data_IF_457550909151
#
_entry.id   IF_457550909151
#
_cell.length_a   1.000
_cell.length_b   1.000
_cell.length_c   1.000
_cell.angle_alpha   90.00
_cell.angle_beta   90.00
_cell.angle_gamma   90.00
#
_symmetry.space_group_name_H-M   'P 1'
#
loop_
_entity.id
_entity.type
_entity.pdbx_description
1 polymer ?
#
# COMPACT_ATOMS: atom_id res chain seq x y z
N UNK A 1 -8.65 -25.16 -14.55
CA UNK A 1 -6.46 -25.03 -15.35
C UNK A 1 -5.65 -24.26 -14.97
N UNK A 2 -6.14 -22.71 -15.17
CA UNK A 2 -4.96 -21.75 -14.57
C UNK A 2 -4.92 -21.65 -13.41
N UNK A 3 -5.91 -21.58 -12.50
CA UNK A 3 -5.47 -21.57 -11.25
C UNK A 3 -4.77 -22.24 -10.32
N UNK A 4 -4.74 -22.96 -10.71
CA UNK A 4 -3.01 -23.97 -10.12
C UNK A 4 -2.01 -23.25 -10.14
N UNK A 5 -1.67 -22.55 -11.28
CA UNK A 5 -0.17 -21.44 -11.10
C UNK A 5 -0.84 -20.60 -10.57
N UNK A 6 -1.75 -19.80 -10.09
CA UNK A 6 -2.24 -18.68 -8.96
C UNK A 6 -1.56 -19.45 -7.75
N UNK A 7 -2.21 -20.41 -7.68
CA UNK A 7 -1.91 -21.32 -6.17
C UNK A 7 -0.59 -21.14 -5.97
N UNK A 8 0.49 -21.59 -7.36
CA UNK A 8 1.63 -21.87 -6.84
C UNK A 8 2.47 -20.95 -7.15
N UNK A 9 2.01 -19.54 -7.50
CA UNK A 9 2.70 -18.30 -7.71
C UNK A 9 2.66 -17.80 -6.28
N UNK A 10 1.37 -17.66 -5.61
CA UNK A 10 1.03 -17.22 -4.60
C UNK A 10 2.07 -17.61 -3.33
N UNK A 11 2.13 -19.26 -3.13
CA UNK A 11 2.74 -19.69 -2.42
C UNK A 11 4.36 -19.36 -2.41
N UNK A 12 4.87 -19.14 -3.85
CA UNK A 12 6.51 -19.04 -3.79
C UNK A 12 6.82 -17.48 -3.65
N UNK A 13 5.72 -16.18 -4.32
CA UNK A 13 6.16 -14.64 -4.51
C UNK A 13 5.71 -14.57 -3.28
N UNK A 14 4.40 -14.71 -2.80
CA UNK A 14 3.66 -14.15 -1.40
C UNK A 14 4.18 -14.75 -0.20
N UNK A 15 4.04 -16.00 -0.07
CA UNK A 15 4.06 -16.86 1.14
C UNK A 15 5.83 -16.89 1.59
N UNK A 16 6.49 -17.18 0.28
CA UNK A 16 7.93 -17.34 0.54
C UNK A 16 8.70 -16.25 0.38
N UNK A 17 8.40 -14.85 -0.47
CA UNK A 17 8.57 -13.60 0.00
C UNK A 17 8.72 -12.88 0.61
N UNK A 18 7.20 -13.30 1.48
CA UNK A 18 7.31 -12.56 2.92
C UNK A 18 7.76 -13.05 4.59
N UNK A 19 8.30 -14.37 4.30
CA UNK A 19 9.12 -15.33 5.14
C UNK A 19 10.53 -15.00 5.00
N UNK A 20 11.10 -14.66 3.70
CA UNK A 20 12.44 -14.31 3.34
C UNK A 20 12.55 -12.99 3.71
N UNK A 21 11.47 -12.23 3.49
CA UNK A 21 11.46 -10.09 4.03
C UNK A 21 12.00 -10.32 5.31
N UNK A 22 11.81 -10.79 6.37
CA UNK A 22 11.56 -10.47 8.03
C UNK A 22 13.33 -10.80 8.13
N UNK A 23 14.36 -11.60 7.29
CA UNK A 23 15.46 -12.07 7.15
C UNK A 23 16.38 -10.66 7.07
N UNK A 24 15.82 -10.09 6.33
CA UNK A 24 16.49 -8.71 5.20
C UNK A 24 18.09 -9.04 5.28
N UNK A 25 17.97 -9.83 4.22
CA UNK A 25 19.31 -10.51 3.50
C UNK A 25 20.56 -9.81 2.89
N UNK A 26 19.74 -8.96 2.04
CA UNK A 26 20.13 -6.90 1.33
C UNK A 26 20.71 -6.37 2.44
N UNK A 27 20.41 -6.10 3.16
CA UNK A 27 20.78 -4.81 4.29
C UNK A 27 21.57 -5.68 4.69
N UNK A 28 21.64 -6.97 5.59
CA UNK A 28 22.35 -7.29 6.62
C UNK A 28 24.05 -7.80 6.01
N UNK A 29 23.55 -8.03 4.30
CA UNK A 29 25.24 -8.37 4.13
C UNK A 29 25.71 -7.37 3.82
N UNK A 30 24.84 -6.09 3.16
CA UNK A 30 25.77 -4.97 3.12
C UNK A 30 26.16 -4.33 4.28
N UNK A 31 25.38 -4.19 5.32
CA UNK A 31 26.51 -3.96 6.77
C UNK A 31 27.18 -4.76 6.96
N UNK A 32 27.49 -5.92 7.12
CA UNK A 32 29.01 -6.72 7.37
C UNK A 32 29.93 -6.66 6.40
N UNK A 33 29.53 -6.44 5.10
CA UNK A 33 30.50 -5.99 4.04
C UNK A 33 31.17 -4.10 4.23
N UNK A 34 30.53 -3.55 4.14
CA UNK A 34 30.63 -2.14 4.77
C UNK A 34 31.49 -2.35 6.26
N UNK A 35 30.54 -3.17 7.49
CA UNK A 35 31.83 -2.86 8.86
C UNK A 35 32.70 -3.50 8.42
N UNK A 36 33.43 -4.06 7.53
CA UNK A 36 34.55 -5.05 7.19
C UNK A 36 35.13 -4.43 6.73
N UNK A 37 35.15 -3.43 5.97
CA UNK A 37 35.86 -2.83 4.86
C UNK A 37 36.13 -1.40 4.65
N UNK A 38 34.92 -0.84 5.38
CA UNK A 38 35.10 0.68 5.72
C UNK A 38 34.58 1.29 7.06
N UNK A 39 34.09 0.81 7.66
CA UNK A 39 33.55 1.44 8.95
C UNK A 39 35.15 1.57 9.94
N UNK A 40 35.49 2.65 10.33
CA UNK A 40 36.57 2.84 11.08
C UNK A 40 36.50 3.79 12.52
N UNK A 41 35.32 4.28 12.63
CA UNK A 41 34.47 4.95 13.66
C UNK A 41 32.64 4.57 14.00
N UNK A 42 32.38 5.13 15.09
CA UNK A 42 30.97 4.37 15.14
C UNK A 42 29.84 5.49 14.75
N UNK A 43 30.06 6.28 13.88
CA UNK A 43 29.48 7.16 13.14
C UNK A 43 29.04 6.56 11.87
N UNK A 44 30.43 5.96 11.28
CA UNK A 44 30.80 5.18 10.01
C UNK A 44 29.50 4.04 10.57
N UNK A 45 29.61 3.02 11.49
CA UNK A 45 28.58 2.73 11.63
C UNK A 45 26.89 2.52 11.94
N UNK A 46 26.47 3.85 12.36
CA UNK A 46 25.53 4.28 11.99
C UNK A 46 25.21 4.48 10.79
N UNK A 47 25.64 5.09 10.02
CA UNK A 47 25.57 5.09 8.12
C UNK A 47 25.58 4.00 7.69
N UNK A 48 26.17 3.23 8.61
CA UNK A 48 26.15 1.77 7.59
C UNK A 48 24.65 0.75 8.11
N UNK A 49 24.00 0.92 9.16
CA UNK A 49 22.82 0.84 9.94
C UNK A 49 21.78 1.35 9.00
N UNK A 50 21.68 1.44 7.38
CA UNK A 50 20.62 1.61 6.54
C UNK A 50 19.28 0.95 6.61
N UNK A 51 18.22 0.95 7.34
CA UNK A 51 17.05 -0.01 7.36
C UNK A 51 16.51 0.19 5.75
N UNK A 52 16.56 1.60 5.33
CA UNK A 52 15.77 2.08 3.96
C UNK A 52 14.41 2.09 5.26
N UNK A 53 13.44 2.19 3.57
CA UNK A 53 11.94 2.73 3.31
C UNK A 53 11.23 1.54 3.30
N UNK A 54 9.90 1.17 4.30
CA UNK A 54 9.14 0.34 3.33
C UNK A 54 8.88 0.66 1.87
N UNK A 55 8.53 -0.40 1.18
CA UNK A 55 9.14 -0.72 -0.41
C UNK A 55 7.17 -0.15 -0.94
N UNK A 56 6.88 0.91 -0.42
CA UNK A 56 5.42 1.12 -1.31
C UNK A 56 5.25 0.62 -3.22
N UNK A 57 6.40 1.25 -3.71
CA UNK A 57 6.62 0.92 -4.91
C UNK A 57 6.58 -0.47 -5.53
N UNK A 58 7.06 -1.74 -4.51
CA UNK A 58 7.11 -3.00 -4.55
C UNK A 58 5.98 -3.81 -3.96
N UNK A 59 5.37 -3.71 -2.80
CA UNK A 59 4.50 -4.17 -1.95
C UNK A 59 3.19 -3.42 -2.27
N UNK A 60 2.74 -2.64 -2.38
CA UNK A 60 1.43 -1.82 -3.20
C UNK A 60 0.82 -2.61 -4.45
N UNK A 61 1.80 -2.31 -5.49
CA UNK A 61 1.12 -3.46 -6.81
C UNK A 61 0.85 -4.62 -6.53
N UNK A 62 2.05 -5.37 -5.82
CA UNK A 62 1.73 -7.00 -5.58
C UNK A 62 0.74 -7.61 -4.29
N UNK A 63 0.41 -6.44 -3.74
CA UNK A 63 -0.63 -6.87 -2.86
C UNK A 63 -2.15 -6.25 -3.88
N UNK A 64 -2.37 -5.73 -4.56
CA UNK A 64 -3.26 -4.90 -5.61
C UNK A 64 -3.99 -6.30 -6.52
N UNK A 65 -2.04 -6.77 -6.97
CA UNK A 65 -2.46 -8.06 -7.74
C UNK A 65 -3.18 -9.56 -6.98
N UNK A 66 -2.86 -9.47 -5.80
CA UNK A 66 -3.90 -10.65 -4.89
C UNK A 66 -4.81 -10.33 -5.07
N UNK A 67 -5.60 -8.73 -4.77
CA UNK A 67 -7.11 -8.38 -4.61
C UNK A 67 -7.33 -8.73 -6.10
N UNK A 68 -6.99 -8.47 -7.24
CA UNK A 68 -7.60 -8.44 -8.09
C UNK A 68 -7.57 -10.31 -8.41
N UNK A 69 -6.97 -10.78 -8.71
CA UNK A 69 -6.98 -12.48 -8.27
C UNK A 69 -7.80 -12.97 -7.64
N UNK A 70 -7.89 -12.58 -6.28
CA UNK A 70 -8.81 -12.83 -5.12
C UNK A 70 -10.12 -12.50 -6.03
N UNK A 71 -10.67 -11.70 -5.89
CA UNK A 71 -12.33 -11.23 -6.45
C UNK A 71 -12.51 -11.67 -7.90
N UNK A 72 -11.68 -12.18 -8.76
CA UNK A 72 -12.02 -12.80 -10.04
C UNK A 72 -12.15 -14.22 -10.27
N UNK A 73 -10.95 -14.66 -9.19
CA UNK A 73 -11.37 -16.41 -8.63
C UNK A 73 -12.18 -16.89 -7.39
N UNK A 74 -12.84 -16.04 -7.04
CA UNK A 74 -13.65 -16.24 -5.84
C UNK A 74 -14.81 -16.96 -6.40
N UNK A 75 -15.57 -16.30 -7.70
CA UNK A 75 -16.88 -17.11 -8.09
C UNK A 75 -16.10 -18.32 -8.78
N UNK A 76 -14.98 -18.35 -9.51
CA UNK A 76 -14.33 -19.32 -10.35
C UNK A 76 -14.05 -20.41 -10.14
N UNK A 77 -13.21 -20.53 -9.12
CA UNK A 77 -11.94 -21.36 -8.17
C UNK A 77 -12.38 -20.56 -6.64
N UNK A 78 -12.78 -21.33 -5.63
CA UNK A 78 -12.91 -20.63 -4.44
C UNK A 78 -12.07 -21.25 -2.97
N UNK A 79 -11.05 -22.64 -4.03
CA UNK A 79 -10.03 -23.14 -3.79
C UNK A 79 -8.91 -22.19 -3.56
N UNK A 80 -8.42 -20.78 -4.41
CA UNK A 80 -7.57 -19.83 -4.21
C UNK A 80 -7.58 -18.93 -3.14
N UNK A 81 -9.26 -18.76 -2.37
CA UNK A 81 -8.64 -17.31 -1.51
C UNK A 81 -8.03 -18.32 -0.16
N UNK A 82 -8.02 -19.14 0.59
CA UNK A 82 -7.55 -19.79 1.59
C UNK A 82 -5.86 -19.21 1.59
N UNK A 83 -5.47 -19.66 0.41
CA UNK A 83 -3.83 -19.07 0.06
C UNK A 83 -3.89 -17.87 0.07
N UNK A 84 -4.81 -16.90 -0.27
CA UNK A 84 -4.77 -15.02 -0.49
C UNK A 84 -5.24 -14.89 1.01
N UNK A 85 -5.98 -15.20 1.85
CA UNK A 85 -6.13 -15.12 2.94
C UNK A 85 -4.60 -14.98 3.94
N UNK A 86 -4.12 -16.67 3.81
CA UNK A 86 -2.72 -16.48 4.74
C UNK A 86 -1.71 -15.91 4.27
N UNK A 87 -1.75 -15.51 3.07
CA UNK A 87 -0.79 -14.65 2.71
C UNK A 87 -0.95 -13.36 3.20
N UNK A 88 -2.15 -12.65 3.05
CA UNK A 88 -2.39 -11.29 4.00
C UNK A 88 -2.44 -11.68 5.43
N UNK A 89 -2.08 -12.60 5.95
CA UNK A 89 -2.51 -13.11 7.47
C UNK A 89 -0.83 -12.63 8.08
N UNK A 90 -0.28 -13.69 7.06
CA UNK A 90 1.57 -13.64 7.43
C UNK A 90 2.25 -12.14 7.13
N UNK A 91 1.51 -11.62 5.93
CA UNK A 91 1.99 -10.11 5.42
C UNK A 91 1.99 -9.19 6.46
N UNK A 92 0.61 -9.20 7.12
CA UNK A 92 0.28 -8.66 8.56
C UNK A 92 0.96 -8.53 9.35
N UNK A 93 1.36 -9.78 9.95
CA UNK A 93 2.32 -9.86 10.92
C UNK A 93 3.79 -9.72 11.16
N UNK A 94 3.73 -10.10 9.72
CA UNK A 94 5.74 -10.29 9.31
C UNK A 94 6.08 -7.94 9.05
N UNK A 95 5.28 -7.29 8.35
CA UNK A 95 5.51 -5.90 8.33
C UNK A 95 4.95 -5.32 8.98
N UNK A 96 4.19 -5.66 9.91
CA UNK A 96 3.75 -4.95 11.72
C UNK A 96 4.92 -4.98 12.43
N UNK A 97 5.69 -5.92 12.41
CA UNK A 97 6.90 -6.74 13.18
C UNK A 97 7.97 -5.55 12.46
N UNK A 98 8.32 -5.43 11.51
CA UNK A 98 9.03 -4.48 10.39
C UNK A 98 8.96 -2.81 10.88
N UNK A 99 7.68 -2.65 10.45
CA UNK A 99 7.48 -1.29 10.90
C UNK A 99 7.58 -0.79 12.32
N UNK A 100 7.60 -1.40 13.40
CA UNK A 100 7.94 -0.99 14.58
C UNK A 100 9.12 -1.44 14.77
N UNK A 101 10.09 -2.12 14.38
CA UNK A 101 11.38 -3.05 14.74
C UNK A 101 12.87 -2.33 13.87
N UNK A 102 12.24 -1.75 12.82
CA UNK A 102 13.46 -1.63 11.89
C UNK A 102 13.05 -0.76 10.64
N UNK A 103 11.78 -0.41 9.72
CA UNK A 103 12.10 0.68 9.19
C UNK A 103 12.23 1.59 9.02
N UNK A 104 12.68 2.84 8.08
CA UNK A 104 12.46 4.54 8.79
C UNK A 104 11.79 4.98 7.84
N UNK A 105 10.81 5.92 7.99
CA UNK A 105 9.88 6.25 7.13
C UNK A 105 10.51 7.79 6.60
N UNK A 106 11.28 7.64 5.34
CA UNK A 106 12.47 9.31 4.52
C UNK A 106 10.93 10.25 4.13
N UNK A 107 9.31 9.62 4.53
CA UNK A 107 8.94 10.84 4.18
C UNK A 107 7.50 10.61 4.83
N UNK A 108 6.83 11.49 5.53
CA UNK A 108 5.25 11.79 5.89
C UNK A 108 4.16 12.18 4.77
N UNK A 109 3.66 11.14 4.37
CA UNK A 109 2.66 11.61 3.65
C UNK A 109 0.70 11.91 3.92
N UNK A 110 1.11 11.27 5.04
CA UNK A 110 -0.23 11.41 6.15
C UNK A 110 -1.54 10.56 4.82
N UNK A 111 -1.22 9.23 4.56
CA UNK A 111 -1.40 8.18 4.12
C UNK A 111 -2.75 8.79 2.27
N UNK A 112 -2.12 9.94 2.18
CA UNK A 112 -2.81 10.69 0.86
C UNK A 112 -2.82 9.97 -0.33
N UNK A 113 -2.08 8.36 -0.08
CA UNK A 113 -2.30 7.77 -1.65
C UNK A 113 -3.27 6.77 -1.62
N UNK A 114 -4.46 7.08 -0.40
CA UNK A 114 -5.65 6.03 -0.16
C UNK A 114 -6.81 6.15 -1.22
N UNK A 115 -6.53 7.05 -2.10
CA UNK A 115 -7.68 7.39 -2.78
C UNK A 115 -7.09 6.78 -4.48
N UNK A 116 -5.57 6.52 -4.78
CA UNK A 116 -5.37 5.90 -5.12
C UNK A 116 -5.44 4.05 -5.20
N UNK A 117 -5.01 3.74 -3.89
CA UNK A 117 -5.48 2.03 -3.33
C UNK A 117 -7.17 2.36 -3.72
N UNK A 118 -7.90 2.56 -3.76
CA UNK A 118 -9.22 2.65 -3.27
C UNK A 118 -9.61 2.25 -5.12
N UNK A 119 -9.00 3.51 -5.99
CA UNK A 119 -9.43 3.00 -6.88
C UNK A 119 -9.23 2.31 -8.17
N UNK A 120 -7.97 1.89 -7.47
CA UNK A 120 -7.58 0.41 -8.13
C UNK A 120 -7.95 -0.69 -7.78
N UNK A 121 -8.86 -0.98 -6.56
CA UNK A 121 -9.33 -1.80 -5.86
C UNK A 121 -11.07 -2.10 -6.84
N UNK A 122 -11.93 -0.52 -6.76
CA UNK A 122 -12.96 -0.51 -8.07
C UNK A 122 -12.53 -1.14 -9.27
N UNK A 123 -11.69 -0.90 -10.07
CA UNK A 123 -11.31 -0.97 -10.89
C UNK A 123 -11.34 -2.86 -11.20
N UNK A 124 -10.26 -3.23 -9.87
CA UNK A 124 -9.96 -4.82 -9.71
C UNK A 124 -12.11 -5.64 -9.60
N UNK A 125 -12.41 -4.91 -8.91
CA UNK A 125 -13.87 -5.36 -8.90
C UNK A 125 -14.86 -5.17 -10.27
N UNK A 126 -14.78 -4.46 -11.14
CA UNK A 126 -15.22 -4.18 -11.99
C UNK A 126 -14.82 -5.27 -13.43
N UNK A 127 -13.32 -5.36 -13.59
CA UNK A 127 -13.13 -5.94 -13.90
C UNK A 127 -13.21 -7.92 -13.98
N UNK A 128 -13.10 -8.51 -12.39
CA UNK A 128 -13.61 -8.86 -12.18
C UNK A 128 -15.57 -9.50 -12.21
N UNK A 129 -16.55 -8.46 -12.77
CA UNK A 129 -17.91 -8.82 -13.08
C UNK A 129 -17.93 -8.87 -14.58
N UNK A 130 -16.74 -7.77 -14.90
CA UNK A 130 -17.14 -7.95 -16.71
C UNK A 130 -16.50 -9.54 -16.81
N UNK A 131 -15.36 -10.05 -16.76
CA UNK A 131 -14.62 -11.31 -16.35
C UNK A 131 -16.00 -12.48 -15.95
N UNK A 132 -16.67 -12.36 -15.11
CA UNK A 132 -17.60 -13.50 -14.39
C UNK A 132 -18.76 -13.30 -15.89
N UNK A 133 -19.16 -11.73 -16.26
CA UNK A 133 -19.80 -11.84 -17.81
C UNK A 133 -19.41 -12.97 -18.39
N UNK A 134 -18.36 -12.57 -18.77
CA UNK A 134 -17.88 -13.26 -20.39
C UNK A 134 -18.20 -14.87 -19.99
N UNK A 135 -17.79 -15.29 -18.48
CA UNK A 135 -17.55 -16.87 -18.26
C UNK A 135 -19.06 -17.24 -18.58
N UNK A 136 -20.33 -16.53 -17.96
CA UNK A 136 -21.63 -17.08 -17.81
C UNK A 136 -22.38 -16.91 -18.83
N UNK A 137 -21.91 -16.14 -19.60
CA UNK A 137 -22.38 -16.17 -21.13
C UNK A 137 -21.95 -16.92 -22.23
N UNK A 138 -20.98 -18.17 -21.49
CA UNK A 138 -20.31 -19.04 -22.24
C UNK A 138 -20.99 -20.23 -21.97
N UNK A 139 -21.78 -20.08 -20.81
CA UNK A 139 -22.97 -21.65 -20.33
C UNK A 139 -24.20 -21.30 -20.62
N UNK A 140 -24.89 -20.28 -21.29
CA UNK A 140 -26.43 -20.06 -22.12
C UNK A 140 -26.93 -19.83 -20.67
N UNK A 141 -26.37 -19.43 -19.80
CA UNK A 141 -27.14 -18.93 -18.40
C UNK A 141 -27.30 -17.28 -18.85
N UNK A 142 -28.95 -17.32 -19.62
CA UNK A 142 -29.22 -16.21 -20.20
C UNK A 142 -29.82 -15.41 -18.96
N UNK A 143 -30.66 -16.14 -18.01
CA UNK A 143 -31.55 -15.30 -17.14
C UNK A 143 -30.55 -14.65 -16.26
N UNK A 144 -28.91 -14.74 -16.34
CA UNK A 144 -28.37 -13.87 -14.71
C UNK A 144 -27.93 -12.68 -15.68
N UNK A 145 -27.89 -12.23 -17.45
CA UNK A 145 -27.59 -11.33 -17.83
C UNK A 145 -28.10 -9.75 -16.92
N UNK A 146 -29.48 -9.70 -17.00
CA UNK A 146 -29.79 -8.58 -16.73
C UNK A 146 -29.20 -7.92 -15.13
N UNK A 147 -28.69 -9.01 -14.24
CA UNK A 147 -28.14 -8.24 -12.78
C UNK A 147 -26.98 -8.67 -12.76
N UNK A 148 -25.80 -9.10 -13.80
CA UNK A 148 -24.44 -9.03 -14.38
C UNK A 148 -24.59 -7.61 -14.40
N UNK A 149 -25.08 -6.89 -15.26
CA UNK A 149 -24.77 -5.45 -15.83
C UNK A 149 -25.51 -4.59 -14.93
N UNK A 150 -26.25 -4.82 -13.85
CA UNK A 150 -26.46 -4.01 -12.86
C UNK A 150 -25.27 -3.38 -11.86
N UNK A 151 -24.55 -4.63 -11.82
CA UNK A 151 -23.30 -4.76 -10.91
C UNK A 151 -22.19 -3.55 -11.09
N UNK A 152 -22.00 -3.60 -12.22
CA UNK A 152 -20.84 -2.48 -12.32
C UNK A 152 -21.55 -0.98 -12.72
N UNK A 153 -22.83 -0.59 -12.58
CA UNK A 153 -23.09 0.39 -13.05
C UNK A 153 -23.45 0.53 -11.70
N UNK A 154 -23.28 0.08 -10.57
CA UNK A 154 -24.10 0.31 -8.87
C UNK A 154 -22.14 0.42 -8.56
N UNK A 155 -21.07 -0.06 -8.88
CA UNK A 155 -20.11 -0.21 -8.74
C UNK A 155 -19.03 0.79 -8.94
N UNK A 156 -19.41 1.58 -9.79
CA UNK A 156 -18.94 2.86 -10.64
C UNK A 156 -19.95 4.25 -9.95
N UNK A 157 -21.28 4.03 -9.58
CA UNK A 157 -22.17 4.73 -8.85
C UNK A 157 -21.64 5.05 -7.47
N UNK A 158 -21.38 4.04 -6.73
CA UNK A 158 -20.59 4.05 -5.53
C UNK A 158 -19.51 4.85 -5.25
N UNK A 159 -18.24 4.30 -6.53
CA UNK A 159 -17.15 4.52 -6.48
C UNK A 159 -17.52 6.16 -6.38
N UNK A 160 -18.16 7.41 -7.47
CA UNK A 160 -18.28 8.51 -7.89
C UNK A 160 -18.92 8.91 -6.67
N UNK A 161 -20.22 8.63 -5.41
CA UNK A 161 -20.19 8.72 -4.16
C UNK A 161 -18.89 9.05 -3.13
N UNK A 162 -17.95 7.77 -3.52
CA UNK A 162 -17.06 7.41 -2.37
C UNK A 162 -15.83 9.19 -2.88
N UNK A 163 -15.88 9.34 -4.24
CA UNK A 163 -14.92 10.26 -4.86
C UNK A 163 -15.22 11.80 -4.19
N UNK A 164 -17.21 12.12 -4.71
CA UNK A 164 -17.60 13.39 -3.94
C UNK A 164 -17.59 13.31 -2.60
N UNK A 165 -17.56 12.50 -1.67
CA UNK A 165 -17.90 12.45 -0.50
C UNK A 165 -16.56 12.42 0.44
N UNK A 166 -15.67 11.58 -0.26
CA UNK A 166 -14.28 11.10 0.77
C UNK A 166 -13.14 11.50 0.45
N UNK A 167 -12.85 11.55 -1.17
CA UNK A 167 -11.53 12.28 -1.89
C UNK A 167 -11.22 13.78 -1.34
N UNK A 168 -12.31 14.58 -0.69
CA UNK A 168 -12.00 15.86 -0.55
C UNK A 168 -10.94 15.69 0.62
N UNK A 169 -11.20 15.27 1.94
CA UNK A 169 -10.62 14.85 2.85
C UNK A 169 -9.01 14.46 2.68
N UNK A 170 -8.56 13.60 1.40
CA UNK A 170 -7.43 13.15 1.22
C UNK A 170 -6.19 14.78 0.45
N UNK A 171 -7.40 15.63 -0.73
CA UNK A 171 -6.67 16.47 -1.66
C UNK A 171 -6.85 18.13 -1.22
N UNK A 172 -8.33 17.82 0.13
CA UNK A 172 -8.22 19.90 0.18
C UNK A 172 -8.00 19.50 2.08
N UNK A 173 -6.98 20.73 2.39
CA UNK A 173 -6.94 20.58 3.77
C UNK A 173 -7.92 22.32 3.97
N UNK A 174 -8.92 21.10 4.82
CA UNK A 174 -10.04 22.39 5.46
C UNK A 174 -9.60 23.83 6.27
N UNK A 175 -10.01 25.09 5.62
CA UNK A 175 -9.47 26.15 6.61
C UNK A 175 -9.77 26.30 8.11
N UNK A 176 -10.75 25.75 8.47
CA UNK A 176 -11.17 25.42 10.13
C UNK A 176 -10.43 24.55 10.69
N UNK A 177 -9.28 23.91 10.24
CA UNK A 177 -8.64 22.93 10.55
C UNK A 177 -7.59 23.17 10.47
N UNK A 178 -7.11 24.26 9.74
CA UNK A 178 -5.80 25.19 9.37
C UNK A 178 -5.97 26.71 10.78
N UNK A 179 -7.12 27.13 10.21
CA UNK A 179 -7.37 27.95 11.71
C UNK A 179 -7.08 27.59 13.01
N UNK A 180 -7.98 26.44 13.67
CA UNK A 180 -7.91 25.88 14.52
C UNK A 180 -6.28 25.07 15.42
N UNK A 181 -5.53 24.69 14.55
CA UNK A 181 -3.96 24.44 14.52
C UNK A 181 -3.44 25.70 14.63
N UNK A 182 -3.35 26.57 13.70
CA UNK A 182 -2.77 28.16 14.16
C UNK A 182 -3.08 28.53 15.36
N UNK A 183 -4.01 28.53 15.86
CA UNK A 183 -4.80 29.34 17.25
C UNK A 183 -4.27 28.22 18.40
N UNK A 184 -4.37 26.88 18.44
CA UNK A 184 -3.81 26.15 19.31
C UNK A 184 -1.93 26.03 19.39
N UNK A 185 -1.23 25.99 18.33
CA UNK A 185 -0.39 26.50 18.01
C UNK A 185 0.70 27.88 18.52
N UNK A 186 0.04 28.79 18.46
CA UNK A 186 0.12 30.18 18.84
C UNK A 186 -0.35 30.42 20.59
N UNK A 187 -0.92 29.21 20.98
CA UNK A 187 -1.58 29.52 22.83
C UNK A 187 -0.35 28.44 23.18
N UNK A 188 0.28 27.58 22.66
CA UNK A 188 1.24 26.30 22.91
C UNK A 188 2.43 27.35 22.90
N UNK A 189 3.08 28.04 21.83
CA UNK A 189 4.44 28.56 21.35
C UNK A 189 4.42 30.11 21.20
N UNK A 190 3.44 31.18 22.23
CA UNK A 190 3.54 32.52 22.07
C UNK A 190 4.47 33.42 21.11
N UNK A 191 5.77 32.85 21.56
CA UNK A 191 6.77 33.60 21.19
C UNK A 191 7.95 32.56 20.00
N UNK A 192 7.33 32.06 19.19
CA UNK A 192 7.97 30.97 18.25
C UNK A 192 8.22 32.43 17.09
N UNK A 193 9.26 32.41 16.63
CA UNK A 193 9.63 33.45 15.10
C UNK A 193 9.37 32.59 13.95
N UNK A 194 8.51 32.15 13.39
CA UNK A 194 8.31 31.64 12.29
C UNK A 194 9.06 31.70 10.92
N UNK A 195 9.49 33.34 11.10
CA UNK A 195 10.68 33.48 10.07
C UNK A 195 11.98 32.73 10.00
N UNK A 196 12.54 32.67 11.55
CA UNK A 196 14.47 32.23 11.45
C UNK A 196 13.68 30.84 11.42
N UNK A 197 12.85 30.30 12.01
CA UNK A 197 12.26 28.85 11.80
C UNK A 197 12.27 28.16 10.18
N UNK A 198 11.76 29.13 9.52
CA UNK A 198 11.52 28.54 8.03
C UNK A 198 12.97 29.00 7.20
N UNK A 199 13.31 30.23 7.46
CA UNK A 199 14.13 30.86 6.40
C UNK A 199 15.40 30.06 5.46
N UNK A 200 15.83 28.62 6.26
CA UNK A 200 16.84 27.95 5.98
C UNK A 200 16.36 26.72 5.95
N UNK A 201 14.93 26.37 5.69
CA UNK A 201 14.40 24.80 5.57
C UNK A 201 14.21 24.29 4.73
N UNK A 202 14.13 24.82 3.44
CA UNK A 202 14.36 24.55 1.70
C UNK A 202 15.85 25.09 1.04
N UNK A 203 16.69 25.16 2.17
CA UNK A 203 17.87 25.19 1.13
C UNK A 203 18.38 23.94 0.26
N UNK A 204 18.94 24.01 -0.94
CA UNK A 204 19.63 23.11 -1.20
C UNK A 204 20.52 21.84 0.00
N UNK A 205 20.25 20.31 0.05
CA UNK A 205 21.30 19.58 1.05
C UNK A 205 22.90 20.38 0.76
N UNK A 206 23.20 20.74 -0.38
CA UNK A 206 24.59 20.98 -0.22
C UNK A 206 25.64 22.72 0.49
N UNK A 207 24.32 23.22 0.50
CA UNK A 207 24.69 24.79 1.14
C UNK A 207 23.74 25.12 2.50
#
# INVERSE_FOLDING_TARGET
MKATFFITYIMVDGWAGVAGEILRLKPLIIFHLKNFFMVKTEKDREEAMDPGTLGFNTGEPQIQLYFLLGLVYAVVSPILLPFIIVFFALAYVVYRHQIINVYNQEYESAAAFWPDVHGRIIVAVIVSQLLLMGLLSTKEAAQSTPLLITLPILTIWFHLFCKGRYEPAFVRYPLQEAMMKDTLERAREPNLNLKSFLQDAYRHPDF
#
